data_IF_775325196029
#
_entry.id   IF_775325196029
#
_cell.length_a   1.000
_cell.length_b   1.000
_cell.length_c   1.000
_cell.angle_alpha   90.00
_cell.angle_beta   90.00
_cell.angle_gamma   90.00
#
_symmetry.space_group_name_H-M   'P 1'
#
loop_
_entity.id
_entity.type
_entity.pdbx_description
1 polymer ?
#
# COMPACT_ATOMS: atom_id res chain seq x y z
N UNK A 1 -6.94 13.75 -2.02
CA UNK A 1 -6.30 12.44 -1.90
C UNK A 1 -7.09 11.18 -1.37
N UNK A 2 -8.22 11.57 -0.77
CA UNK A 2 -9.33 10.75 -0.22
C UNK A 2 -9.44 9.37 -1.09
N UNK A 3 -9.45 9.84 -2.56
CA UNK A 3 -9.98 8.92 -3.23
C UNK A 3 -8.79 8.02 -3.69
N UNK A 4 -7.55 7.91 -3.70
CA UNK A 4 -5.70 6.66 -3.66
C UNK A 4 -6.28 5.72 -2.56
N UNK A 5 -7.17 6.27 -1.09
CA UNK A 5 -7.48 5.55 0.17
C UNK A 5 -8.48 4.21 0.17
N UNK A 6 -9.52 4.98 -0.48
CA UNK A 6 -10.87 4.10 -0.67
C UNK A 6 -11.19 3.08 -2.24
N UNK A 7 -9.87 2.79 -2.77
CA UNK A 7 -9.74 2.30 -4.02
C UNK A 7 -10.37 0.61 -3.28
N UNK A 8 -11.13 -0.36 -4.08
CA UNK A 8 -11.03 -1.80 -3.49
C UNK A 8 -10.40 -2.71 -2.99
N UNK A 9 -8.91 -1.98 -4.54
CA UNK A 9 -8.08 -2.81 -4.22
C UNK A 9 -6.58 -1.83 -3.83
N UNK A 10 -5.81 -1.91 -3.17
CA UNK A 10 -4.83 -1.20 -2.37
C UNK A 10 -3.99 -0.67 -3.95
N UNK A 11 -3.70 0.56 -4.09
CA UNK A 11 -2.90 1.35 -4.77
C UNK A 11 -1.46 1.90 -3.92
N UNK A 12 -0.67 1.50 -4.47
CA UNK A 12 0.70 2.50 -4.01
C UNK A 12 0.54 4.02 -4.14
N UNK A 13 0.75 5.03 -3.08
CA UNK A 13 0.59 6.09 -2.77
C UNK A 13 2.54 6.85 -2.94
N UNK A 14 2.38 7.09 -4.65
CA UNK A 14 3.42 7.50 -4.70
C UNK A 14 3.23 9.52 -4.77
N UNK A 15 4.77 10.01 -4.85
CA UNK A 15 4.54 11.45 -5.89
C UNK A 15 3.68 11.33 -7.13
N UNK A 16 4.52 10.43 -8.06
CA UNK A 16 3.74 10.96 -9.48
C UNK A 16 1.86 10.24 -9.49
N UNK A 17 1.68 9.46 -8.78
CA UNK A 17 0.39 9.21 -8.70
C UNK A 17 -0.66 10.17 -7.76
N UNK A 18 -0.06 10.95 -7.07
CA UNK A 18 -0.75 11.82 -6.49
C UNK A 18 -0.67 13.30 -7.60
N UNK A 19 0.34 13.05 -8.21
CA UNK A 19 0.43 14.33 -9.33
C UNK A 19 -0.64 14.42 -10.62
N UNK A 20 -0.68 13.08 -10.68
CA UNK A 20 -1.20 12.50 -12.03
C UNK A 20 -3.31 12.19 -11.19
N UNK A 21 -3.19 12.20 -10.44
CA UNK A 21 -4.55 12.21 -9.37
C UNK A 21 -5.24 13.45 -9.08
N UNK A 22 -4.47 14.87 -9.11
CA UNK A 22 -4.66 16.01 -9.12
C UNK A 22 -4.35 17.26 -10.35
N UNK A 23 -3.84 16.30 -11.44
CA UNK A 23 -3.71 17.52 -12.43
C UNK A 23 -2.54 17.65 -12.59
N UNK A 24 -0.90 17.68 -11.49
CA UNK A 24 -0.70 18.52 -11.24
C UNK A 24 0.91 18.20 -11.19
N UNK A 25 1.13 16.83 -12.11
CA UNK A 25 2.54 15.60 -12.28
C UNK A 25 3.56 16.72 -12.80
N UNK A 26 3.35 17.20 -13.63
CA UNK A 26 4.20 18.26 -14.27
C UNK A 26 5.21 19.29 -13.40
N UNK A 27 4.22 19.69 -12.45
CA UNK A 27 4.49 20.26 -11.85
C UNK A 27 5.44 20.35 -10.74
N UNK A 28 5.19 18.82 -10.55
CA UNK A 28 5.34 18.29 -9.15
C UNK A 28 6.67 17.44 -10.01
N UNK A 29 6.99 17.06 -10.60
CA UNK A 29 8.29 16.66 -11.50
C UNK A 29 9.43 17.93 -11.76
N UNK A 30 8.78 19.05 -11.91
CA UNK A 30 9.73 20.00 -12.51
C UNK A 30 9.84 21.30 -11.60
N UNK A 31 9.21 21.32 -10.16
CA UNK A 31 9.16 22.30 -9.35
C UNK A 31 9.36 21.49 -7.99
N UNK A 32 9.59 20.48 -7.39
CA UNK A 32 9.61 20.26 -6.01
C UNK A 32 10.45 20.39 -5.22
N UNK A 33 11.77 20.59 -5.58
CA UNK A 33 12.57 20.96 -5.15
C UNK A 33 12.67 22.75 -4.38
N UNK A 34 11.70 23.82 -5.27
CA UNK A 34 11.38 25.48 -4.69
C UNK A 34 10.45 24.98 -4.19
N UNK A 35 9.80 23.68 -3.76
CA UNK A 35 8.58 23.60 -2.36
C UNK A 35 9.01 22.69 -1.25
N UNK A 36 9.85 23.38 -0.65
CA UNK A 36 10.39 22.40 0.88
C UNK A 36 9.38 21.83 1.69
N UNK A 37 8.33 22.81 1.67
CA UNK A 37 7.12 22.40 2.61
C UNK A 37 6.43 20.88 2.05
N UNK A 38 5.65 21.36 0.63
CA UNK A 38 5.22 20.63 0.10
C UNK A 38 5.98 19.08 -0.39
N UNK A 39 7.52 19.36 -0.29
CA UNK A 39 8.02 18.09 -0.76
C UNK A 39 8.21 17.34 0.60
N UNK A 40 8.36 17.92 1.76
CA UNK A 40 8.56 17.22 3.48
C UNK A 40 6.55 16.47 3.83
N UNK A 41 5.69 17.64 2.85
CA UNK A 41 4.52 16.85 3.05
C UNK A 41 3.94 15.79 2.26
N UNK A 42 4.33 15.71 0.93
CA UNK A 42 4.15 14.69 0.00
C UNK A 42 5.02 13.40 0.52
N UNK A 43 6.33 13.82 0.86
CA UNK A 43 7.08 12.68 1.49
C UNK A 43 6.67 11.93 2.68
N UNK A 44 5.70 12.80 3.46
CA UNK A 44 5.08 11.94 4.52
C UNK A 44 3.86 11.44 4.52
N UNK A 45 3.20 11.36 3.10
CA UNK A 45 1.84 10.76 2.56
C UNK A 45 1.65 9.65 2.07
N UNK A 46 3.65 9.49 0.86
CA UNK A 46 3.98 8.72 0.51
C UNK A 46 4.18 7.29 0.92
N UNK A 47 4.26 6.44 0.37
CA UNK A 47 4.58 4.83 0.61
C UNK A 47 5.81 4.93 0.13
N UNK A 48 7.04 4.13 0.68
CA UNK A 48 7.74 2.72 0.74
C UNK A 48 6.92 2.05 -0.08
N UNK A 49 7.92 0.97 -0.84
CA UNK A 49 7.78 -0.61 -1.17
C UNK A 49 7.11 -0.70 -0.45
N UNK A 50 7.82 -1.08 0.31
CA UNK A 50 7.54 -1.95 1.75
C UNK A 50 6.24 -1.62 2.92
N UNK A 51 6.18 -0.55 3.01
CA UNK A 51 5.15 -0.15 3.49
C UNK A 51 3.51 -0.23 2.83
N UNK A 52 3.50 -0.22 1.18
CA UNK A 52 2.77 -0.83 0.73
C UNK A 52 2.19 -2.02 0.72
N UNK A 53 3.53 -2.63 0.58
CA UNK A 53 3.31 -4.47 0.32
C UNK A 53 2.83 -4.58 2.31
N UNK A 54 3.42 -3.89 3.25
CA UNK A 54 2.28 -4.28 4.38
C UNK A 54 1.00 -4.20 4.50
N UNK A 55 0.49 -3.40 3.87
CA UNK A 55 -0.73 -2.29 3.86
C UNK A 55 -1.49 -3.41 2.82
N UNK A 56 -0.83 -3.91 1.79
CA UNK A 56 -1.28 -4.56 1.08
C UNK A 56 -1.80 -6.14 1.42
N UNK A 57 -0.74 -6.61 1.73
CA UNK A 57 -0.97 -8.02 2.78
C UNK A 57 -2.53 -7.48 3.71
N UNK A 58 -2.33 -6.53 4.77
CA UNK A 58 -3.43 -6.53 5.55
C UNK A 58 -4.31 -6.65 5.05
N UNK A 59 -4.91 -5.72 4.09
CA UNK A 59 -6.03 -5.70 3.12
C UNK A 59 -6.27 -6.97 2.69
N UNK A 60 -5.41 -7.58 2.07
CA UNK A 60 -5.83 -9.04 1.34
C UNK A 60 -6.34 -10.25 2.75
N UNK A 61 -5.66 -10.18 3.76
CA UNK A 61 -6.01 -10.53 4.89
C UNK A 61 -7.23 -10.32 5.66
N UNK A 62 -7.78 -9.50 5.56
CA UNK A 62 -8.98 -8.51 5.57
C UNK A 62 -10.28 -9.21 4.99
N UNK A 63 -10.00 -8.89 3.40
CA UNK A 63 -10.52 -9.71 2.48
C UNK A 63 -11.22 -11.32 2.87
N UNK A 64 -10.09 -12.22 2.66
CA UNK A 64 -10.34 -13.42 3.57
C UNK A 64 -11.08 -13.40 4.40
N UNK A 65 -10.76 -13.03 6.05
CA UNK A 65 -11.97 -12.62 6.81
C UNK A 65 -13.19 -12.03 6.71
N UNK A 66 -13.36 -11.03 5.89
CA UNK A 66 -14.64 -10.99 5.95
C UNK A 66 -15.54 -11.37 4.79
N UNK A 67 -14.76 -12.68 3.97
CA UNK A 67 -15.63 -13.58 4.03
C UNK A 67 -15.51 -14.85 4.42
N UNK A 68 -15.02 -14.83 5.75
CA UNK A 68 -15.17 -16.33 6.69
C UNK A 68 -14.12 -17.76 5.87
N UNK A 69 -13.27 -16.65 5.09
CA UNK A 69 -12.23 -17.94 4.53
C UNK A 69 -10.77 -17.52 5.35
N UNK A 70 -10.58 -19.40 5.75
CA UNK A 70 -9.03 -19.39 6.38
C UNK A 70 -7.92 -18.51 6.21
N UNK A 71 -7.28 -17.83 6.93
CA UNK A 71 -6.35 -17.24 6.66
C UNK A 71 -4.86 -17.84 6.49
N UNK A 72 -4.51 -17.89 5.49
CA UNK A 72 -3.17 -18.99 5.06
C UNK A 72 -2.53 -18.45 3.73
N UNK A 73 -1.06 -18.39 4.02
CA UNK A 73 -0.37 -17.45 3.05
C UNK A 73 -0.40 -17.62 1.89
N UNK A 74 -0.62 -18.88 1.32
CA UNK A 74 -0.71 -18.65 -0.47
C UNK A 74 -2.27 -17.75 -0.99
N UNK A 75 -3.25 -18.40 0.03
CA UNK A 75 -4.76 -17.67 -0.59
C UNK A 75 -4.74 -15.74 -0.44
N UNK A 76 -3.72 -15.37 0.50
CA UNK A 76 -2.94 -14.00 0.96
C UNK A 76 -2.49 -13.88 -0.22
N UNK A 77 -1.49 -14.02 -0.80
CA UNK A 77 -0.54 -14.07 -1.65
C UNK A 77 -1.47 -13.91 -3.03
N UNK A 78 -2.35 -14.82 -3.16
CA UNK A 78 -3.41 -14.71 -4.36
C UNK A 78 -4.35 -13.83 -4.39
N UNK A 79 -4.69 -13.05 -2.96
CA UNK A 79 -5.73 -11.66 -2.45
C UNK A 79 -4.54 -10.46 -2.98
N UNK A 80 -3.65 -10.93 -2.71
CA UNK A 80 -2.77 -9.51 -2.81
C UNK A 80 -1.99 -9.86 -4.33
N UNK A 81 -1.93 -10.68 -5.01
CA UNK A 81 -1.06 -10.50 -6.23
C UNK A 81 0.00 -10.51 -5.83
N UNK A 82 1.07 -11.40 -5.14
CA UNK A 82 2.21 -11.53 -4.86
C UNK A 82 3.14 -12.70 -5.38
N UNK A 83 4.07 -12.50 -6.18
CA UNK A 83 4.82 -13.85 -6.33
C UNK A 83 5.52 -14.43 -5.30
N UNK A 84 6.20 -15.63 -5.26
CA UNK A 84 6.70 -16.48 -4.31
C UNK A 84 7.52 -16.07 -3.82
N UNK A 85 8.25 -15.02 -4.17
CA UNK A 85 9.49 -14.34 -3.42
C UNK A 85 9.28 -12.89 -2.49
N UNK A 86 7.72 -13.73 -1.96
CA UNK A 86 7.32 -12.79 -0.82
C UNK A 86 6.61 -13.78 0.23
N UNK A 87 6.78 -14.97 0.30
CA UNK A 87 6.35 -16.16 1.02
C UNK A 87 6.61 -15.48 2.61
N UNK A 88 7.80 -15.19 2.79
CA UNK A 88 8.60 -15.25 4.44
C UNK A 88 8.18 -14.16 4.88
N UNK A 89 7.82 -12.64 3.81
CA UNK A 89 7.48 -11.08 4.31
C UNK A 89 5.71 -11.90 4.95
N UNK A 90 4.99 -12.55 3.80
CA UNK A 90 3.64 -13.04 4.04
C UNK A 90 3.09 -13.54 5.47
N UNK A 91 3.85 -14.73 5.68
CA UNK A 91 3.72 -15.41 6.96
C UNK A 91 4.27 -14.75 7.92
N UNK A 92 5.51 -13.50 7.78
CA UNK A 92 5.82 -12.47 9.37
C UNK A 92 4.61 -12.05 9.39
N UNK A 93 3.91 -11.24 8.55
CA UNK A 93 2.48 -10.37 8.56
C UNK A 93 1.22 -11.19 9.36
N UNK A 94 1.13 -12.62 8.36
CA UNK A 94 -0.06 -13.08 9.12
C UNK A 94 0.63 -13.38 10.56
N UNK A 95 1.56 -13.96 11.04
CA UNK A 95 1.84 -13.91 12.68
C UNK A 95 1.71 -12.73 13.25
N UNK A 96 1.83 -11.52 12.99
CA UNK A 96 1.62 -10.88 14.05
C UNK A 96 0.47 -9.98 13.74
N UNK A 97 -0.43 -10.56 13.05
CA UNK A 97 -1.64 -10.13 13.27
C UNK A 97 -2.39 -11.04 14.01
N UNK A 98 -1.96 -12.58 13.96
CA UNK A 98 -2.41 -13.25 15.08
C UNK A 98 -1.98 -13.17 16.36
N UNK A 99 -0.95 -12.89 16.28
CA UNK A 99 -0.83 -12.39 17.82
C UNK A 99 -1.13 -11.22 18.73
N UNK A 100 -2.28 -10.74 17.98
CA UNK A 100 -3.35 -9.61 18.40
C UNK A 100 -4.41 -9.45 18.91
N UNK A 101 -4.66 -11.19 19.04
CA UNK A 101 -5.96 -11.80 19.47
C UNK A 101 -5.88 -12.25 20.64
#
# INVERSE_FOLDING_TARGET
>A
MRSLLNTDKPVRITISRIGKTIGLLALLEKHLERMPLTKVYLKSVTETIEEFQIRRSKWAIKQLDDCGEEIVCWKVMKVAGFRESYVERINAVIENEESMF
#
